data_IF_399364994520
#
_entry.id   IF_399364994520
#
_cell.length_a   1.000
_cell.length_b   1.000
_cell.length_c   1.000
_cell.angle_alpha   90.00
_cell.angle_beta   90.00
_cell.angle_gamma   90.00
#
_symmetry.space_group_name_H-M   'P 1'
#
loop_
_entity.id
_entity.type
_entity.pdbx_description
1 polymer ?
#
# COMPACT_ATOMS: atom_id res chain seq x y z
N UNK A 1 19.07 6.42 24.47
CA UNK A 1 18.66 6.64 23.23
C UNK A 1 19.53 6.43 21.94
N UNK A 2 18.50 4.96 21.33
CA UNK A 2 18.83 4.50 19.66
C UNK A 2 18.44 5.49 18.87
N UNK A 3 20.00 6.15 18.38
CA UNK A 3 19.62 6.92 17.25
C UNK A 3 18.64 6.27 16.49
N UNK A 4 17.66 6.97 15.88
CA UNK A 4 16.58 6.10 15.18
C UNK A 4 17.64 6.47 13.68
N UNK A 5 17.41 5.47 13.12
CA UNK A 5 17.87 5.22 11.45
C UNK A 5 17.35 5.58 10.45
N UNK A 6 18.03 6.67 9.58
CA UNK A 6 16.60 7.70 8.76
C UNK A 6 16.03 6.38 7.88
N UNK A 7 16.16 4.61 7.86
CA UNK A 7 15.79 4.08 7.00
C UNK A 7 14.72 3.37 8.21
N UNK A 8 14.22 3.76 9.39
CA UNK A 8 13.43 3.03 10.85
C UNK A 8 12.42 4.23 10.67
N UNK A 9 12.52 5.45 10.57
CA UNK A 9 11.39 6.65 10.36
C UNK A 9 10.88 6.86 9.05
N UNK A 10 11.57 6.13 7.75
CA UNK A 10 10.71 5.87 6.37
C UNK A 10 9.94 4.84 6.36
N UNK A 11 10.45 3.39 7.41
CA UNK A 11 9.80 1.94 7.19
C UNK A 11 8.30 2.95 8.39
N UNK A 12 8.73 3.56 9.64
CA UNK A 12 7.51 3.59 10.28
C UNK A 12 6.46 4.70 10.03
N UNK A 13 6.78 5.22 8.13
CA UNK A 13 5.59 6.43 8.10
C UNK A 13 4.74 5.54 7.01
N UNK A 14 6.01 4.08 6.41
CA UNK A 14 5.31 3.25 5.34
C UNK A 14 4.30 2.51 6.09
N UNK A 15 4.42 2.05 7.59
CA UNK A 15 3.89 1.00 8.48
C UNK A 15 2.50 1.89 8.66
N UNK A 16 2.71 3.10 9.14
CA UNK A 16 1.21 4.18 9.33
C UNK A 16 0.26 4.33 8.56
N UNK A 17 1.20 4.08 6.82
CA UNK A 17 0.30 4.25 5.66
C UNK A 17 -0.75 2.76 5.55
N UNK A 18 0.01 1.79 5.54
CA UNK A 18 -0.36 0.33 5.31
C UNK A 18 -1.46 0.03 6.80
N UNK A 19 -1.52 0.66 8.05
CA UNK A 19 -2.30 0.47 9.51
C UNK A 19 -3.80 1.36 8.52
N UNK A 20 -3.42 2.68 8.29
CA UNK A 20 -4.32 3.11 7.43
C UNK A 20 -5.46 2.95 5.81
N UNK A 21 -4.46 2.18 4.93
CA UNK A 21 -5.24 1.82 4.03
C UNK A 21 -6.07 0.39 4.54
N UNK A 22 -5.38 -0.34 5.47
CA UNK A 22 -5.81 -1.89 6.14
C UNK A 22 -7.47 -1.19 7.00
N UNK A 23 -7.66 -0.38 7.78
CA UNK A 23 -8.16 0.22 8.48
C UNK A 23 -9.39 0.84 7.31
N UNK A 24 -8.87 1.51 6.11
CA UNK A 24 -10.09 1.82 5.69
C UNK A 24 -10.64 0.65 4.88
N UNK A 25 -10.25 0.01 4.43
CA UNK A 25 -10.72 -1.56 4.03
C UNK A 25 -11.42 -1.55 4.85
N UNK A 26 -11.60 -1.78 6.21
CA UNK A 26 -12.73 -2.37 6.75
C UNK A 26 -14.01 -1.35 7.34
N UNK A 27 -13.51 0.08 7.96
CA UNK A 27 -14.27 0.97 8.48
C UNK A 27 -14.17 2.31 7.82
N UNK A 28 -14.78 3.46 7.80
CA UNK A 28 -15.17 4.54 7.49
C UNK A 28 -14.84 5.29 8.81
N UNK A 29 -14.78 5.04 10.20
CA UNK A 29 -14.58 5.73 11.32
C UNK A 29 -13.96 6.98 11.75
N UNK A 30 -12.54 6.23 10.88
CA UNK A 30 -11.30 7.08 11.21
C UNK A 30 -10.95 7.57 10.23
N UNK A 31 -10.99 6.94 9.10
CA UNK A 31 -10.10 7.72 7.56
C UNK A 31 -11.41 7.95 6.35
N UNK A 32 -12.72 8.55 6.66
CA UNK A 32 -13.48 8.83 5.96
C UNK A 32 -13.67 9.00 4.81
N UNK A 33 -12.87 9.68 4.64
CA UNK A 33 -12.38 10.58 3.26
C UNK A 33 -11.57 9.52 2.09
N UNK A 34 -10.75 8.86 2.66
CA UNK A 34 -9.93 7.65 2.26
C UNK A 34 -10.40 6.30 1.92
N UNK A 35 -11.66 6.24 3.01
CA UNK A 35 -12.49 5.32 2.50
C UNK A 35 -13.66 5.14 1.46
N UNK A 36 -13.94 6.42 1.29
CA UNK A 36 -15.22 6.96 0.30
C UNK A 36 -14.31 6.41 -1.41
N UNK A 37 -13.09 7.43 -0.86
CA UNK A 37 -11.78 7.50 -2.15
C UNK A 37 -11.61 6.29 -2.91
N UNK A 38 -11.50 4.99 -1.77
CA UNK A 38 -10.99 3.36 -2.21
C UNK A 38 -12.73 2.98 -2.33
N UNK A 39 -13.58 3.36 -2.13
CA UNK A 39 -15.10 2.44 -2.60
C UNK A 39 -15.49 2.84 -3.85
N UNK A 40 -15.08 4.36 -4.59
CA UNK A 40 -15.19 4.79 -5.72
C UNK A 40 -14.13 4.29 -6.58
N UNK A 41 -12.54 4.25 -6.28
CA UNK A 41 -11.68 4.12 -7.23
C UNK A 41 -11.44 2.18 -7.44
N UNK A 42 -11.66 1.69 -6.39
CA UNK A 42 -11.52 0.67 -6.01
C UNK A 42 -11.18 -0.55 -7.18
N UNK A 43 -12.70 -0.36 -7.42
CA UNK A 43 -13.73 -1.12 -8.15
C UNK A 43 -13.45 -0.79 -10.14
N UNK A 44 -12.93 -0.17 -10.17
CA UNK A 44 -11.84 0.76 -11.76
C UNK A 44 -10.55 0.03 -11.61
N UNK A 45 -10.01 0.14 -10.50
CA UNK A 45 -8.78 -0.32 -10.44
C UNK A 45 -8.68 -1.83 -10.42
N UNK A 46 -9.80 -2.46 -9.99
CA UNK A 46 -9.66 -4.18 -10.00
C UNK A 46 -10.15 -4.53 -11.41
N UNK A 47 -11.07 -3.56 -12.15
CA UNK A 47 -11.34 -4.38 -14.16
C UNK A 47 -10.30 -4.01 -14.54
N UNK A 48 -9.46 -3.04 -14.72
CA UNK A 48 -7.99 -3.05 -15.02
C UNK A 48 -7.00 -3.98 -14.82
N UNK A 49 -6.84 -4.45 -13.96
CA UNK A 49 -6.04 -5.33 -13.35
C UNK A 49 -6.00 -6.76 -13.15
N UNK A 50 -7.52 -6.72 -13.10
CA UNK A 50 -8.31 -8.41 -12.82
C UNK A 50 -9.70 -9.04 -13.72
N UNK A 51 -9.47 -7.97 -14.75
CA UNK A 51 -10.95 -8.36 -15.30
C UNK A 51 -10.69 -10.07 -16.13
N UNK A 52 -9.73 -10.63 -16.38
CA UNK A 52 -8.99 -11.42 -16.64
C UNK A 52 -9.85 -12.76 -15.38
N UNK A 53 -9.59 -12.75 -14.25
CA UNK A 53 -9.31 -13.30 -13.48
C UNK A 53 -11.08 -13.63 -13.08
N UNK A 54 -11.99 -13.27 -13.15
CA UNK A 54 -13.39 -12.77 -12.79
C UNK A 54 -13.70 -12.98 -11.31
N UNK A 55 -12.94 -11.64 -10.87
CA UNK A 55 -12.98 -12.11 -9.13
C UNK A 55 -14.03 -11.06 -8.86
N UNK A 56 -14.62 -11.09 -7.67
CA UNK A 56 -15.40 -10.44 -7.01
C UNK A 56 -14.56 -9.12 -6.30
N UNK A 57 -15.13 -8.01 -6.92
CA UNK A 57 -14.74 -6.82 -5.64
C UNK A 57 -14.47 -6.85 -4.35
N UNK A 58 -15.37 -7.70 -3.62
CA UNK A 58 -15.35 -8.25 -2.27
C UNK A 58 -14.12 -9.33 -2.04
N UNK A 59 -13.82 -9.91 -2.75
CA UNK A 59 -12.46 -11.18 -3.05
C UNK A 59 -11.17 -9.84 -2.78
N UNK A 60 -11.27 -9.11 -3.54
CA UNK A 60 -10.40 -8.30 -4.18
C UNK A 60 -9.88 -7.48 -3.22
N UNK A 61 -11.03 -6.62 -2.72
CA UNK A 61 -11.08 -6.34 -0.99
C UNK A 61 -10.89 -7.02 0.19
N UNK A 62 -10.74 -8.10 0.25
CA UNK A 62 -10.14 -8.95 1.24
C UNK A 62 -9.17 -9.57 1.07
N UNK A 63 -8.21 -9.48 -0.29
CA UNK A 63 -6.85 -9.94 -0.79
C UNK A 63 -6.02 -8.59 -0.59
N UNK A 64 -6.20 -7.22 -0.62
CA UNK A 64 -5.98 -6.20 -0.30
C UNK A 64 -5.59 -5.66 0.81
N UNK A 65 -6.71 -6.05 1.50
CA UNK A 65 -7.18 -6.01 3.05
C UNK A 65 -5.75 -6.81 3.40
N UNK A 66 -5.12 -8.01 3.41
CA UNK A 66 -4.63 -9.46 3.66
C UNK A 66 -3.30 -8.67 3.46
N UNK A 67 -2.67 -8.02 2.00
CA UNK A 67 -1.73 -7.52 1.66
C UNK A 67 -1.24 -6.47 3.06
N UNK A 68 -2.19 -5.48 2.84
CA UNK A 68 -1.68 -4.41 3.84
C UNK A 68 -1.28 -4.87 5.38
N UNK A 69 -1.86 -5.93 5.74
CA UNK A 69 -2.04 -6.58 6.96
C UNK A 69 -0.27 -6.98 7.01
N UNK A 70 -0.65 -7.81 6.18
CA UNK A 70 1.17 -8.45 5.57
C UNK A 70 1.89 -7.77 5.75
N UNK A 71 1.75 -6.32 5.24
CA UNK A 71 3.21 -5.46 5.24
C UNK A 71 3.34 -4.99 6.97
N UNK A 72 2.40 -4.53 7.45
CA UNK A 72 2.05 -3.84 8.32
C UNK A 72 2.86 -5.02 9.18
N UNK A 73 2.93 -6.13 9.42
CA UNK A 73 3.61 -7.32 9.94
C UNK A 73 4.69 -7.51 9.91
N UNK A 74 5.16 -7.30 8.48
CA UNK A 74 6.10 -7.33 7.96
C UNK A 74 7.55 -5.75 8.13
N UNK A 75 6.60 -4.91 8.26
CA UNK A 75 7.32 -3.61 8.44
C UNK A 75 7.77 -3.30 10.14
N UNK A 76 6.84 -3.79 10.83
CA UNK A 76 6.92 -4.05 12.48
C UNK A 76 8.40 -4.36 13.00
N UNK A 77 8.38 -5.69 12.14
CA UNK A 77 9.47 -6.46 12.87
C UNK A 77 11.32 -6.01 12.14
N UNK A 78 12.08 -5.63 12.94
CA UNK A 78 13.45 -5.14 11.39
C UNK A 78 14.05 -6.08 10.94
N UNK A 79 13.90 -7.46 11.52
CA UNK A 79 14.25 -8.77 11.00
C UNK A 79 13.56 -9.56 9.28
N UNK A 80 12.51 -8.84 9.57
CA UNK A 80 11.52 -8.50 8.30
C UNK A 80 11.18 -7.36 7.32
N UNK A 81 11.48 -6.55 7.99
CA UNK A 81 11.37 -5.58 6.89
C UNK A 81 11.64 -4.89 5.68
N UNK A 82 13.08 -5.74 5.54
CA UNK A 82 13.44 -5.90 4.07
C UNK A 82 12.39 -6.30 2.97
N UNK A 83 11.75 -7.66 3.99
CA UNK A 83 10.40 -8.24 2.38
C UNK A 83 9.50 -7.45 2.79
N UNK A 84 9.58 -6.83 3.51
CA UNK A 84 8.03 -5.95 3.51
C UNK A 84 7.76 -4.37 2.89
N UNK A 85 9.10 -4.04 2.70
CA UNK A 85 9.54 -3.06 1.58
C UNK A 85 9.74 -3.49 0.31
N UNK A 86 9.77 -4.89 -0.07
CA UNK A 86 10.06 -5.46 -1.29
C UNK A 86 8.59 -5.73 -1.89
N UNK A 87 7.66 -6.54 -0.85
CA UNK A 87 6.24 -6.29 -1.43
C UNK A 87 6.04 -5.05 -1.46
N UNK A 88 5.71 -3.84 -0.58
CA UNK A 88 5.68 -2.58 -0.51
C UNK A 88 5.88 -2.29 -2.10
N UNK A 89 7.15 -2.58 -2.69
CA UNK A 89 7.42 -2.13 -3.77
C UNK A 89 6.79 -2.91 -4.96
N UNK A 90 6.48 -4.38 -4.61
CA UNK A 90 6.03 -5.00 -5.64
C UNK A 90 4.39 -4.10 -5.87
N UNK A 91 3.43 -4.29 -4.88
CA UNK A 91 2.25 -3.58 -4.45
C UNK A 91 2.15 -2.10 -5.11
N UNK A 92 3.34 -0.90 -5.32
CA UNK A 92 3.22 -0.06 -5.48
C UNK A 92 3.59 -0.29 -7.44
N UNK A 93 4.03 -0.81 -8.07
CA UNK A 93 4.37 -1.26 -9.21
C UNK A 93 3.04 -1.67 -10.05
N UNK A 94 2.21 -2.68 -9.10
CA UNK A 94 0.67 -2.92 -9.37
C UNK A 94 0.24 -1.74 -9.82
N UNK A 95 0.31 -0.53 -8.49
CA UNK A 95 -0.71 -0.24 -8.66
C UNK A 95 -0.57 1.43 -9.63
N UNK A 96 0.70 1.78 -9.48
CA UNK A 96 1.25 2.35 -10.63
C UNK A 96 0.73 2.02 -12.04
N UNK A 97 0.76 0.93 -12.56
CA UNK A 97 0.31 0.38 -13.95
C UNK A 97 -0.95 0.90 -14.19
N UNK A 98 -1.98 0.75 -12.99
CA UNK A 98 -3.16 0.57 -12.89
C UNK A 98 -3.95 2.36 -13.26
N UNK A 99 -2.80 3.28 -12.15
CA UNK A 99 -3.16 4.72 -12.42
C UNK A 99 -2.88 4.92 -13.75
N UNK A 100 -1.91 4.58 -14.59
CA UNK A 100 -1.51 4.86 -15.82
C UNK A 100 -2.28 4.47 -17.08
N UNK A 101 -2.93 3.23 -16.26
CA UNK A 101 -4.36 3.05 -17.39
C UNK A 101 -5.27 3.42 -17.72
N UNK A 102 -5.82 4.24 -16.40
CA UNK A 102 -6.85 5.06 -15.94
C UNK A 102 -6.60 6.16 -15.84
N UNK A 103 -5.50 6.75 -16.49
CA UNK A 103 -4.84 8.40 -16.86
C UNK A 103 -5.24 9.13 -15.42
N UNK A 104 -4.66 8.73 -14.10
CA UNK A 104 -4.84 9.10 -13.07
C UNK A 104 -3.41 9.54 -12.55
N UNK A 105 -3.22 10.20 -11.82
CA UNK A 105 -2.10 11.10 -11.46
C UNK A 105 -1.22 10.41 -10.85
N UNK A 106 -0.16 10.45 -11.58
CA UNK A 106 1.05 9.31 -10.88
C UNK A 106 1.71 9.59 -9.76
N UNK A 107 1.31 11.15 -9.23
CA UNK A 107 2.32 11.98 -8.07
C UNK A 107 2.31 10.78 -6.83
N UNK A 108 1.04 10.24 -6.25
CA UNK A 108 1.32 9.23 -5.25
C UNK A 108 1.86 8.13 -5.21
N UNK A 109 1.53 7.47 -6.11
CA UNK A 109 2.94 6.36 -6.35
C UNK A 109 4.12 6.63 -6.46
N UNK A 110 4.33 7.61 -7.00
CA UNK A 110 5.96 8.41 -7.31
C UNK A 110 6.53 8.91 -5.89
N UNK A 111 5.93 9.03 -4.87
CA UNK A 111 5.75 9.39 -3.54
C UNK A 111 6.25 8.12 -2.29
N UNK A 112 5.23 7.42 -2.80
CA UNK A 112 5.13 6.28 -2.20
C UNK A 112 6.24 5.29 -2.64
N UNK A 113 6.85 5.42 -4.08
CA UNK A 113 7.93 4.91 -4.76
C UNK A 113 9.56 5.69 -3.75
N UNK A 114 9.26 6.90 -3.58
CA UNK A 114 11.14 7.72 -2.97
C UNK A 114 11.00 6.72 -1.82
N UNK A 115 9.85 7.00 -0.89
CA UNK A 115 9.85 6.19 0.64
C UNK A 115 10.38 5.19 0.73
N UNK A 116 9.67 4.25 0.04
CA UNK A 116 10.47 2.71 -0.06
C UNK A 116 11.54 2.37 -0.72
N UNK A 117 11.65 3.09 -1.61
CA UNK A 117 12.95 3.49 -2.40
C UNK A 117 14.02 3.70 -1.17
N UNK A 118 13.88 5.16 -0.87
CA UNK A 118 14.98 5.34 0.15
C UNK A 118 15.03 4.56 1.50
N UNK A 119 13.60 4.31 1.92
CA UNK A 119 13.93 3.09 3.11
C UNK A 119 14.67 2.03 2.28
N UNK A 120 14.56 1.47 1.09
CA UNK A 120 15.51 0.40 1.15
C UNK A 120 16.78 0.30 0.84
N UNK A 121 17.48 1.76 0.25
CA UNK A 121 18.12 1.89 -0.18
C UNK A 121 19.16 2.30 1.11
N UNK A 122 18.67 2.57 2.40
CA UNK A 122 19.16 3.04 3.58
C UNK A 122 18.86 1.89 4.99
N UNK A 123 18.66 1.05 3.95
CA UNK A 123 18.75 -0.34 5.52
C UNK A 123 19.59 -1.24 4.92
#
# INVERSE_FOLDING_TARGET
>A
MECTRPSDVLSYLLLGFNVLSFQAHLTSRFTPAFSRNLAEKLPQHNRVLFWWAGLSDSALRAFFCGLNALDVFLLWSPASRPLGLKLALAGLCVGFYSDLKLGESPVPHLLLFALVGGALWLS
#
